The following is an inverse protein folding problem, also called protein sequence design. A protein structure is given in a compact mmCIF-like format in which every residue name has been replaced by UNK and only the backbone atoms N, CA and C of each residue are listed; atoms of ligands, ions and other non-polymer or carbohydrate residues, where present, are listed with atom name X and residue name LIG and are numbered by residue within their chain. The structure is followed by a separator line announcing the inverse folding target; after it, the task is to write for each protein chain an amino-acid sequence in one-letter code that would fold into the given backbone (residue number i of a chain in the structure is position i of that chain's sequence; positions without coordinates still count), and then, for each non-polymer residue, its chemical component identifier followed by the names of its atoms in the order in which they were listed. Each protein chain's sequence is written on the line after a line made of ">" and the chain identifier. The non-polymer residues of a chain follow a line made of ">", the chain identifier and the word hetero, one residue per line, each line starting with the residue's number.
data_IF_160478264386
#
_entry.id   IF_160478264386
#
_cell.length_a   1.000
_cell.length_b   1.000
_cell.length_c   1.000
_cell.angle_alpha   90.00
_cell.angle_beta   90.00
_cell.angle_gamma   90.00
#
_symmetry.space_group_name_H-M   'P 1'
#
loop_
_entity.id
_entity.type
_entity.pdbx_description
1 polymer ?
#
# COMPACT_ATOMS: atom_id res chain seq x y z
N UNK A 1 -29.21 3.07 14.71
CA UNK A 1 -28.28 4.51 15.42
C UNK A 1 -27.78 4.81 13.98
N UNK A 2 -28.12 5.58 13.69
CA UNK A 2 -27.52 6.43 12.13
C UNK A 2 -25.83 6.52 12.26
N UNK A 3 -25.19 5.21 11.69
CA UNK A 3 -24.25 5.84 11.44
C UNK A 3 -23.41 6.78 11.10
N UNK A 4 -22.21 7.32 12.31
CA UNK A 4 -22.13 8.58 12.29
C UNK A 4 -21.00 8.73 10.68
N UNK A 5 -21.30 9.75 9.36
CA UNK A 5 -19.97 9.33 8.50
C UNK A 5 -19.04 9.68 8.80
N UNK A 6 -18.03 9.04 8.28
CA UNK A 6 -16.15 9.32 8.80
C UNK A 6 -15.64 9.40 7.41
N UNK A 7 -14.82 10.34 7.40
CA UNK A 7 -13.62 10.98 6.35
C UNK A 7 -13.38 9.83 5.77
N UNK A 8 -12.84 9.71 4.63
CA UNK A 8 -12.59 8.55 3.85
C UNK A 8 -10.86 8.56 3.62
N UNK A 9 -10.14 9.60 4.31
CA UNK A 9 -8.86 10.01 4.31
C UNK A 9 -8.48 9.58 5.82
N UNK A 10 -9.23 10.44 7.01
CA UNK A 10 -8.48 10.53 7.84
C UNK A 10 -9.08 9.94 9.54
N UNK A 11 -10.80 8.69 8.64
CA UNK A 11 -11.04 8.72 9.61
C UNK A 11 -12.15 9.13 10.85
N UNK A 12 -11.88 10.31 10.89
CA UNK A 12 -12.91 11.25 11.69
C UNK A 12 -13.83 11.50 11.30
N UNK A 13 -15.14 11.70 12.57
CA UNK A 13 -16.20 11.87 11.70
C UNK A 13 -16.08 13.31 11.35
N UNK A 14 -17.38 13.84 10.32
CA UNK A 14 -17.74 14.22 9.03
C UNK A 14 -18.35 15.74 9.60
N UNK A 15 -19.28 16.07 11.06
CA UNK A 15 -19.75 16.91 11.74
C UNK A 15 -20.32 17.57 10.33
N UNK A 16 -21.22 16.85 10.22
CA UNK A 16 -22.14 17.99 9.11
C UNK A 16 -21.39 18.74 8.18
N UNK A 17 -20.08 18.31 7.24
CA UNK A 17 -19.86 18.32 5.56
C UNK A 17 -20.73 17.98 4.96
N UNK A 18 -20.82 18.17 3.81
CA UNK A 18 -21.62 17.85 2.80
C UNK A 18 -19.90 16.43 2.42
N UNK A 19 -20.51 15.51 2.12
CA UNK A 19 -19.44 14.66 1.06
C UNK A 19 -18.65 13.43 1.58
N UNK A 20 -17.95 12.90 1.33
CA UNK A 20 -17.18 12.22 1.89
C UNK A 20 -15.30 12.39 2.52
N UNK A 21 -15.10 13.98 2.31
CA UNK A 21 -13.94 14.19 3.00
C UNK A 21 -14.05 15.60 3.57
N UNK A 22 -13.21 15.56 4.73
CA UNK A 22 -12.66 17.01 5.20
C UNK A 22 -12.27 17.93 4.45
N UNK A 23 -12.74 19.48 4.17
CA UNK A 23 -11.47 20.07 3.29
C UNK A 23 -10.22 19.63 2.95
N UNK A 24 -9.98 19.65 4.64
CA UNK A 24 -8.47 19.75 4.91
C UNK A 24 -7.80 18.22 3.95
N UNK A 25 -8.98 17.07 4.30
CA UNK A 25 -8.52 16.06 4.05
C UNK A 25 -8.14 15.70 2.71
N UNK A 26 -9.30 16.91 1.76
CA UNK A 26 -9.15 16.80 0.31
C UNK A 26 -8.03 17.36 -0.44
N UNK A 27 -7.46 18.25 0.41
CA UNK A 27 -6.55 19.33 0.14
C UNK A 27 -5.20 18.90 -0.10
N UNK A 28 -5.04 17.57 1.46
CA UNK A 28 -3.90 17.52 0.97
C UNK A 28 -3.62 16.51 0.30
N UNK A 29 -4.70 15.22 0.25
CA UNK A 29 -4.29 14.02 -0.73
C UNK A 29 -4.73 14.49 -2.09
N UNK A 30 -5.44 15.09 -3.00
CA UNK A 30 -5.83 15.91 -3.62
C UNK A 30 -5.43 17.18 -4.66
N UNK A 31 -4.75 18.05 -3.70
CA UNK A 31 -4.52 19.51 -3.90
C UNK A 31 -5.86 20.35 -3.92
N UNK A 32 -7.22 19.89 -3.96
CA UNK A 32 -8.33 20.65 -3.99
C UNK A 32 -9.21 20.44 -2.76
N UNK A 33 -10.05 21.39 -2.91
CA UNK A 33 -10.80 21.70 -1.54
C UNK A 33 -12.24 20.74 -1.63
N UNK A 34 -12.25 20.10 -2.53
CA UNK A 34 -13.05 19.04 -2.69
C UNK A 34 -13.11 17.68 -3.68
N UNK A 35 -13.01 16.76 -3.36
CA UNK A 35 -12.12 15.43 -3.76
C UNK A 35 -12.49 15.34 -5.27
N UNK A 36 -11.83 15.05 -6.43
CA UNK A 36 -12.09 14.85 -7.56
C UNK A 36 -13.22 13.55 -7.48
N UNK A 37 -14.08 14.05 -8.70
CA UNK A 37 -15.35 12.82 -8.88
C UNK A 37 -14.60 11.71 -9.40
N UNK A 38 -15.51 10.44 -8.90
CA UNK A 38 -15.69 9.18 -9.61
C UNK A 38 -16.57 8.88 -9.89
N UNK A 39 -16.94 9.07 -11.86
CA UNK A 39 -18.00 9.45 -12.08
C UNK A 39 -18.37 7.68 -13.17
N UNK A 40 -17.23 6.58 -12.75
CA UNK A 40 -17.16 5.51 -13.08
C UNK A 40 -17.78 4.60 -12.25
N UNK A 41 -18.33 3.17 -12.47
CA UNK A 41 -18.82 2.24 -11.60
C UNK A 41 -18.44 1.08 -11.50
N UNK A 42 -18.54 -0.04 -11.07
CA UNK A 42 -17.68 -1.37 -11.19
C UNK A 42 -17.96 -1.67 -12.87
N UNK A 43 -18.96 -2.12 -13.36
CA UNK A 43 -19.14 -2.31 -14.60
C UNK A 43 -18.22 -1.79 -15.82
N UNK A 44 -18.33 -0.45 -15.38
CA UNK A 44 -17.22 0.65 -16.36
C UNK A 44 -15.46 0.40 -15.83
N UNK A 45 -15.53 0.06 -14.90
CA UNK A 45 -14.10 -0.38 -14.01
C UNK A 45 -13.47 -1.98 -14.98
N UNK A 46 -14.67 -3.25 -15.17
CA UNK A 46 -14.49 -4.37 -15.34
C UNK A 46 -14.43 -4.17 -17.14
N UNK A 47 -15.07 -3.17 -17.78
CA UNK A 47 -15.00 -3.12 -19.37
C UNK A 47 -13.85 -2.61 -19.63
N UNK A 48 -13.00 -1.98 -18.73
CA UNK A 48 -11.93 -0.75 -19.36
C UNK A 48 -10.40 -1.61 -18.75
N UNK A 49 -10.95 -2.51 -17.34
CA UNK A 49 -9.68 -3.45 -16.85
C UNK A 49 -9.44 -4.38 -18.03
N UNK A 50 -10.76 -4.83 -18.57
CA UNK A 50 -10.53 -5.84 -19.44
C UNK A 50 -9.85 -4.77 -21.20
N UNK A 51 -9.90 -3.76 -21.17
CA UNK A 51 -9.18 -3.24 -22.31
C UNK A 51 -7.72 -3.03 -22.26
N UNK A 52 -8.08 -2.49 -20.94
CA UNK A 52 -6.04 -2.04 -20.13
C UNK A 52 -5.10 -3.36 -20.39
N UNK A 53 -5.70 -4.67 -19.65
CA UNK A 53 -5.08 -5.97 -19.23
C UNK A 53 -5.31 -6.78 -20.61
N UNK A 54 -5.31 -6.06 -21.59
CA UNK A 54 -5.88 -7.51 -23.41
C UNK A 54 -4.26 -7.60 -23.70
N UNK A 55 -3.60 -8.20 -22.87
CA UNK A 55 -2.44 -9.05 -23.39
C UNK A 55 -1.58 -10.03 -21.99
N UNK A 56 -1.77 -10.14 -20.92
CA UNK A 56 -1.41 -10.76 -19.98
C UNK A 56 -2.61 -11.52 -19.45
N UNK A 57 -2.24 -13.01 -18.96
CA UNK A 57 -2.62 -13.97 -18.43
C UNK A 57 -3.89 -13.38 -17.07
N UNK A 58 -5.62 -13.30 -17.35
CA UNK A 58 -6.40 -13.38 -16.16
C UNK A 58 -6.10 -14.14 -15.66
N UNK A 59 -5.50 -14.55 -14.05
CA UNK A 59 -5.18 -14.97 -13.06
C UNK A 59 -6.72 -14.41 -12.46
N UNK A 60 -7.63 -15.51 -12.62
CA UNK A 60 -9.14 -15.39 -11.86
C UNK A 60 -8.76 -14.66 -10.51
N UNK A 61 -9.44 -13.78 -9.81
CA UNK A 61 -9.20 -13.42 -8.41
C UNK A 61 -8.21 -12.73 -8.09
N UNK A 62 -7.47 -12.07 -8.61
CA UNK A 62 -6.81 -10.90 -8.62
C UNK A 62 -7.35 -9.01 -8.87
N UNK A 63 -6.95 -8.55 -8.08
CA UNK A 63 -7.95 -7.26 -7.65
C UNK A 63 -7.40 -6.81 -9.19
N UNK A 64 -8.06 -6.03 -9.64
CA UNK A 64 -7.93 -5.13 -11.32
C UNK A 64 -7.17 -3.63 -10.51
N UNK A 65 -5.88 -3.27 -10.99
CA UNK A 65 -4.96 -1.88 -10.65
C UNK A 65 -5.16 -1.47 -12.13
N UNK A 66 -5.69 0.17 -11.63
CA UNK A 66 -6.61 1.18 -12.45
C UNK A 66 -5.47 2.21 -12.35
N UNK A 67 -4.85 2.40 -13.78
CA UNK A 67 -4.26 3.52 -13.79
C UNK A 67 -4.87 5.52 -14.29
N UNK A 68 -5.16 6.29 -13.22
CA UNK A 68 -6.17 6.93 -13.10
C UNK A 68 -5.33 8.43 -12.91
N UNK A 69 -5.77 10.01 -13.40
CA UNK A 69 -5.39 10.89 -13.70
C UNK A 69 -7.02 11.67 -13.32
N UNK A 70 -6.43 13.18 -12.83
CA UNK A 70 -7.54 14.09 -12.89
C UNK A 70 -7.62 15.37 -13.97
N UNK A 71 -8.98 14.82 -14.29
CA UNK A 71 -8.70 16.19 -15.28
C UNK A 71 -9.58 17.08 -14.80
N UNK A 72 -9.90 18.48 -15.31
CA UNK A 72 -10.88 19.54 -15.28
C UNK A 72 -12.49 18.47 -15.78
N UNK A 73 -13.41 18.76 -15.11
CA UNK A 73 -14.83 18.62 -15.67
C UNK A 73 -15.33 19.32 -16.89
N UNK A 74 -15.37 19.13 -18.04
CA UNK A 74 -15.67 19.70 -19.19
C UNK A 74 -16.82 20.65 -18.78
N UNK A 75 -16.99 22.02 -19.24
CA UNK A 75 -18.12 22.70 -18.89
C UNK A 75 -18.32 23.07 -17.28
N UNK A 76 -17.51 22.55 -16.07
CA UNK A 76 -17.78 22.58 -15.01
C UNK A 76 -16.69 23.52 -14.06
N UNK A 77 -16.46 25.01 -14.27
CA UNK A 77 -15.58 25.43 -13.36
C UNK A 77 -15.08 25.26 -11.92
N UNK A 78 -15.87 24.51 -11.39
CA UNK A 78 -15.33 24.58 -9.95
C UNK A 78 -15.28 22.30 -9.43
N UNK A 79 -14.89 21.65 -10.21
CA UNK A 79 -15.22 20.45 -10.08
C UNK A 79 -13.74 19.57 -10.86
N UNK A 80 -12.78 18.72 -10.38
CA UNK A 80 -12.29 17.95 -11.30
C UNK A 80 -12.87 16.35 -11.23
N UNK A 81 -12.53 15.67 -11.85
CA UNK A 81 -12.70 14.42 -11.84
C UNK A 81 -11.76 13.33 -12.30
N UNK A 82 -11.73 12.28 -11.59
CA UNK A 82 -10.99 10.83 -12.08
C UNK A 82 -11.27 10.55 -13.73
N UNK A 83 -10.36 10.46 -14.65
CA UNK A 83 -10.00 9.60 -15.45
C UNK A 83 -9.27 8.60 -15.57
N UNK A 84 -9.62 7.09 -16.02
CA UNK A 84 -8.43 6.06 -16.96
C UNK A 84 -7.84 6.51 -17.52
N UNK A 85 -6.62 6.17 -17.44
CA UNK A 85 -5.65 6.92 -18.19
C UNK A 85 -4.48 5.40 -18.02
N UNK A 86 -3.33 5.53 -19.55
CA UNK A 86 -2.75 4.56 -19.68
C UNK A 86 -0.98 4.61 -18.15
N UNK A 87 -0.67 4.20 -18.38
CA UNK A 87 1.06 4.70 -17.76
C UNK A 87 0.83 5.89 -17.09
N UNK A 88 0.47 7.01 -17.23
CA UNK A 88 0.86 7.92 -16.98
C UNK A 88 0.16 8.59 -15.98
N UNK A 89 -0.63 7.84 -15.36
CA UNK A 89 -1.79 8.40 -13.79
C UNK A 89 -1.15 8.52 -12.85
N UNK A 90 -1.69 9.91 -12.45
CA UNK A 90 -1.02 10.22 -10.82
C UNK A 90 -1.15 9.18 -9.86
N UNK A 91 -2.39 8.45 -10.31
CA UNK A 91 -2.85 7.59 -9.35
C UNK A 91 -2.89 6.54 -9.48
N UNK A 92 -3.07 5.62 -8.70
CA UNK A 92 -3.11 3.92 -8.65
C UNK A 92 -4.67 3.47 -8.01
N UNK A 93 -5.99 2.53 -9.05
CA UNK A 93 -7.06 2.97 -7.98
C UNK A 93 -7.24 1.24 -8.22
N UNK A 94 -7.91 0.66 -7.15
CA UNK A 94 -7.92 -0.15 -6.64
C UNK A 94 -9.80 -0.52 -6.48
N UNK A 95 -10.39 -1.11 -7.53
CA UNK A 95 -11.62 -1.44 -6.45
C UNK A 95 -12.07 -2.39 -5.90
N UNK A 96 -12.84 -3.06 -5.21
CA UNK A 96 -13.14 -4.02 -4.50
C UNK A 96 -13.70 -5.21 -5.87
N UNK A 97 -13.39 -6.80 -5.43
CA UNK A 97 -13.74 -7.60 -5.94
C UNK A 97 -15.03 -8.65 -5.31
N UNK A 98 -15.89 -9.10 -6.47
CA UNK A 98 -16.96 -9.81 -6.33
C UNK A 98 -16.62 -10.69 -4.08
N UNK A 99 -15.37 -11.54 -4.37
CA UNK A 99 -15.16 -12.69 -3.81
C UNK A 99 -14.90 -11.34 -2.32
N UNK A 100 -13.95 -10.27 -2.06
CA UNK A 100 -13.42 -10.30 -1.61
C UNK A 100 -14.04 -8.45 -1.11
N UNK A 101 -15.42 -8.28 -1.06
CA UNK A 101 -16.07 -6.42 -1.24
C UNK A 101 -15.15 -5.58 0.22
N UNK A 102 -14.42 -6.35 0.81
CA UNK A 102 -14.20 -5.42 1.95
C UNK A 102 -12.61 -4.82 1.93
N UNK A 103 -11.82 -5.57 0.43
CA UNK A 103 -10.68 -5.31 0.18
C UNK A 103 -9.85 -4.07 0.43
N UNK A 104 -10.73 -3.34 -0.40
CA UNK A 104 -10.09 -2.00 -0.78
C UNK A 104 -9.81 -0.96 1.02
N UNK A 105 -10.73 -1.56 1.90
CA UNK A 105 -10.69 -0.77 3.26
C UNK A 105 -10.00 -1.75 4.06
N UNK A 106 -9.25 -3.15 3.98
CA UNK A 106 -8.22 -3.46 4.94
C UNK A 106 -6.86 -3.08 4.29
N UNK A 107 -6.84 -3.02 2.64
CA UNK A 107 -5.54 -2.45 2.44
C UNK A 107 -5.31 -0.88 3.08
N UNK A 108 -6.34 -0.28 2.88
CA UNK A 108 -6.24 1.37 3.25
C UNK A 108 -5.98 1.60 4.87
N UNK A 109 -6.79 0.45 5.67
CA UNK A 109 -6.73 0.41 7.10
C UNK A 109 -5.17 -0.16 7.48
N UNK A 110 -4.76 -1.14 6.97
CA UNK A 110 -3.07 -1.72 6.31
C UNK A 110 -2.50 -0.37 6.42
N UNK A 111 -2.27 0.38 5.38
CA UNK A 111 -1.38 1.41 4.95
C UNK A 111 -1.86 2.71 5.89
N UNK A 112 -2.93 2.73 6.67
CA UNK A 112 -2.57 3.65 7.83
C UNK A 112 -1.52 3.19 9.04
N UNK A 113 -2.12 2.16 9.66
CA UNK A 113 -1.01 1.26 10.70
C UNK A 113 -0.06 1.43 9.99
N UNK A 114 0.50 1.28 8.82
CA UNK A 114 2.12 1.66 8.57
C UNK A 114 2.47 3.04 8.64
N UNK A 115 1.47 4.19 8.53
CA UNK A 115 1.69 5.40 8.72
C UNK A 115 2.08 6.06 10.59
N UNK A 116 0.94 5.35 11.16
CA UNK A 116 0.83 5.14 12.63
C UNK A 116 2.66 4.91 13.32
N UNK A 117 3.12 3.79 12.65
CA UNK A 117 3.94 3.16 13.25
C UNK A 117 5.47 3.94 12.55
N UNK A 118 5.13 5.12 11.97
CA UNK A 118 6.12 5.76 11.12
C UNK A 118 7.12 5.11 9.74
N UNK A 119 6.67 4.56 9.47
CA UNK A 119 6.78 3.46 8.09
C UNK A 119 6.56 4.52 7.44
N UNK A 120 7.33 4.83 6.28
CA UNK A 120 7.77 6.24 5.07
C UNK A 120 6.50 4.72 4.06
N UNK A 121 5.10 5.77 3.71
CA UNK A 121 4.20 4.83 3.42
C UNK A 121 3.26 5.75 1.86
N UNK A 122 3.03 5.00 1.19
CA UNK A 122 2.81 5.93 -0.23
C UNK A 122 1.79 6.47 0.29
N UNK A 123 1.11 7.87 -0.45
CA UNK A 123 0.24 8.63 0.43
C UNK A 123 -0.73 7.68 -0.40
N UNK A 124 -2.49 7.35 0.76
CA UNK A 124 -3.46 6.85 0.17
C UNK A 124 -4.89 7.11 0.60
N UNK A 125 -5.96 6.81 0.17
CA UNK A 125 -6.94 7.51 0.71
C UNK A 125 -8.21 5.81 0.20
N UNK A 126 -9.56 5.93 0.83
CA UNK A 126 -10.92 5.60 0.33
C UNK A 126 -11.36 6.49 -0.84
N UNK A 127 -12.04 6.22 -1.55
CA UNK A 127 -12.81 7.37 -2.39
C UNK A 127 -14.26 6.59 -2.73
N UNK A 128 -15.40 6.81 -2.72
CA UNK A 128 -16.57 6.08 -3.13
C UNK A 128 -16.44 6.15 -4.90
N UNK A 129 -16.89 5.19 -5.21
CA UNK A 129 -16.71 5.21 -7.39
C UNK A 129 -18.79 5.63 -6.97
N UNK A 130 -19.15 5.69 -8.17
CA UNK A 130 -20.97 5.95 -8.61
C UNK A 130 -21.25 5.35 -8.15
N UNK A 131 -20.94 3.89 -8.26
CA UNK A 131 -22.00 2.49 -7.72
C UNK A 131 -22.19 2.52 -6.19
N UNK A 132 -21.36 3.46 -5.10
CA UNK A 132 -21.94 3.72 -4.09
C UNK A 132 -20.58 2.52 -3.30
N UNK A 133 -19.89 1.81 -3.59
CA UNK A 133 -19.09 1.14 -3.14
C UNK A 133 -17.43 1.92 -2.98
N UNK A 134 -16.65 1.16 -1.91
CA UNK A 134 -15.07 2.13 -1.69
C UNK A 134 -14.33 1.51 -2.54
N UNK A 135 -13.41 2.39 -3.30
CA UNK A 135 -12.26 1.92 -4.02
C UNK A 135 -11.08 2.47 -3.32
N UNK A 136 -9.93 1.88 -3.22
CA UNK A 136 -8.60 2.03 -2.85
C UNK A 136 -7.86 2.94 -4.26
N UNK A 137 -7.28 3.86 -3.53
CA UNK A 137 -6.70 4.81 -3.81
C UNK A 137 -5.44 5.18 -3.76
N UNK A 138 -4.64 5.27 -4.66
CA UNK A 138 -2.95 5.66 -4.38
C UNK A 138 -2.12 6.79 -4.77
N UNK A 139 -1.58 7.45 -4.22
CA UNK A 139 -1.03 8.72 -5.34
C UNK A 139 0.41 7.46 -5.79
N UNK A 140 0.90 7.86 -6.76
CA UNK A 140 2.36 7.28 -7.77
C UNK A 140 3.34 8.13 -7.01
N UNK A 141 4.49 7.55 -6.10
CA UNK A 141 5.58 8.23 -5.38
C UNK A 141 6.30 7.99 -6.52
N UNK A 142 6.61 7.77 -7.51
CA UNK A 142 7.32 7.03 -8.95
C UNK A 142 7.00 8.35 -10.09
N UNK A 143 5.88 9.27 -8.99
CA UNK A 143 6.41 10.79 -10.10
C UNK A 143 5.64 11.84 -9.69
N UNK A 144 7.31 12.54 -10.18
CA UNK A 144 7.60 13.94 -9.40
C UNK A 144 7.05 14.99 -10.35
N UNK A 145 5.88 16.13 -10.45
CA UNK A 145 6.10 17.11 -11.20
C UNK A 145 5.40 16.96 -12.82
N UNK A 146 4.90 15.47 -12.72
CA UNK A 146 4.45 14.99 -14.16
C UNK A 146 6.07 13.96 -14.89
N UNK A 147 7.43 13.79 -14.03
CA UNK A 147 7.96 12.96 -14.77
C UNK A 147 8.30 12.03 -13.78
N UNK A 148 8.65 10.90 -14.43
CA UNK A 148 8.79 9.41 -13.77
C UNK A 148 10.14 9.41 -13.22
N UNK A 149 10.44 9.16 -12.07
CA UNK A 149 11.70 8.52 -11.21
C UNK A 149 11.67 7.02 -11.58
N UNK A 150 12.85 6.35 -11.80
CA UNK A 150 13.64 5.28 -11.64
C UNK A 150 12.93 4.73 -10.89
N UNK A 151 12.03 3.48 -11.02
CA UNK A 151 12.44 2.64 -10.30
C UNK A 151 12.03 1.04 -10.05
N UNK A 152 12.75 0.39 -9.30
CA UNK A 152 12.58 -1.33 -9.91
C UNK A 152 11.90 -1.83 -8.56
N UNK A 153 11.77 -2.87 -8.92
CA UNK A 153 10.99 -3.85 -7.66
C UNK A 153 12.35 -5.13 -7.26
N UNK A 154 12.02 -5.74 -6.01
CA UNK A 154 13.22 -6.58 -5.72
C UNK A 154 13.20 -8.05 -6.82
N UNK A 155 12.23 -8.19 -7.81
CA UNK A 155 12.45 -9.43 -9.06
C UNK A 155 13.10 -8.61 -9.78
N UNK A 156 12.76 -7.83 -9.97
CA UNK A 156 14.14 -6.90 -10.95
C UNK A 156 15.45 -7.22 -10.79
N UNK A 157 15.71 -6.44 -9.54
CA UNK A 157 16.90 -6.45 -9.02
C UNK A 157 17.46 -7.24 -8.31
N UNK A 158 16.80 -8.54 -8.46
CA UNK A 158 17.40 -9.73 -8.11
C UNK A 158 17.39 -10.90 -9.37
N UNK A 159 17.06 -10.26 -10.91
CA UNK A 159 16.79 -10.83 -11.62
C UNK A 159 15.98 -11.80 -11.63
N UNK A 160 15.01 -12.14 -10.75
CA UNK A 160 13.59 -13.40 -10.66
C UNK A 160 12.83 -13.10 -11.21
N UNK A 161 12.39 -13.78 -12.21
CA UNK A 161 11.13 -13.93 -13.02
C UNK A 161 9.70 -13.54 -12.02
N UNK A 162 8.96 -12.71 -12.85
CA UNK A 162 7.57 -12.60 -12.22
C UNK A 162 6.73 -13.66 -11.47
N UNK A 163 6.93 -14.76 -12.37
CA UNK A 163 5.99 -15.88 -11.57
C UNK A 163 6.84 -16.69 -10.51
N UNK A 164 7.60 -16.39 -10.31
CA UNK A 164 8.58 -16.81 -8.88
C UNK A 164 8.83 -15.92 -8.07
N UNK A 165 8.12 -15.18 -8.54
CA UNK A 165 8.25 -13.53 -7.24
C UNK A 165 7.61 -13.90 -5.73
N UNK A 166 7.32 -15.41 -5.58
CA UNK A 166 7.10 -15.82 -3.97
C UNK A 166 8.83 -16.73 -3.69
N UNK A 167 9.49 -17.23 -4.86
CA UNK A 167 10.25 -18.24 -4.86
C UNK A 167 11.55 -17.30 -4.26
N UNK A 168 11.94 -16.53 -3.27
CA UNK A 168 12.70 -15.82 -2.75
C UNK A 168 12.87 -15.91 -1.00
N UNK A 169 13.23 -14.66 -0.44
CA UNK A 169 13.77 -14.89 1.37
C UNK A 169 13.20 -12.92 1.73
N UNK A 170 13.36 -12.80 2.48
CA UNK A 170 14.05 -11.35 3.22
C UNK A 170 15.48 -11.24 3.22
N UNK A 171 16.43 -12.20 3.37
CA UNK A 171 17.60 -11.98 3.27
C UNK A 171 18.31 -11.52 1.90
N UNK A 172 17.72 -11.79 1.21
CA UNK A 172 17.94 -12.10 -0.53
C UNK A 172 17.61 -10.43 -0.87
N UNK A 173 16.45 -10.07 -0.16
CA UNK A 173 16.04 -8.50 -0.14
C UNK A 173 17.11 -7.64 0.74
N UNK A 174 17.40 -8.29 1.17
CA UNK A 174 18.61 -7.34 2.33
C UNK A 174 19.97 -7.39 1.60
N UNK A 175 19.90 -8.28 0.82
CA UNK A 175 21.38 -8.28 -0.09
C UNK A 175 21.73 -7.53 -0.90
N UNK A 176 20.17 -7.56 -1.76
CA UNK A 176 20.18 -6.21 -2.81
C UNK A 176 20.13 -4.75 -2.27
N UNK A 177 19.35 -4.59 -0.98
CA UNK A 177 19.06 -2.91 -0.43
C UNK A 177 20.80 -2.70 -0.30
N UNK A 178 21.32 -3.53 0.57
CA UNK A 178 22.98 -3.53 0.74
C UNK A 178 23.95 -3.03 -0.70
N UNK A 179 23.52 -3.86 -1.13
CA UNK A 179 24.30 -3.82 -2.58
C UNK A 179 24.11 -2.12 -3.35
N UNK A 180 22.40 -1.63 -3.41
CA UNK A 180 22.03 -0.99 -4.45
C UNK A 180 21.86 0.17 -3.66
N UNK A 181 21.38 0.25 -2.54
CA UNK A 181 20.93 1.46 -1.45
C UNK A 181 21.99 2.59 -1.25
N UNK A 182 21.81 3.63 -1.60
CA UNK A 182 22.98 4.84 -1.38
C UNK A 182 22.83 5.14 0.31
N UNK A 183 21.53 4.95 1.35
CA UNK A 183 21.53 4.94 2.49
C UNK A 183 21.16 3.38 3.37
N UNK A 184 22.25 2.85 3.28
CA UNK A 184 22.04 0.98 3.50
C UNK A 184 21.32 0.96 4.28
N UNK A 185 22.22 1.69 5.70
CA UNK A 185 21.99 1.37 7.11
C UNK A 185 20.24 1.48 7.07
N UNK A 186 19.54 2.92 6.85
CA UNK A 186 18.23 3.34 7.45
C UNK A 186 17.50 1.97 6.24
N UNK A 187 18.20 2.04 4.82
CA UNK A 187 17.15 0.83 4.26
C UNK A 187 16.60 0.10 4.72
N UNK A 188 17.73 -0.88 5.44
CA UNK A 188 17.63 -2.11 5.97
C UNK A 188 17.10 -2.19 7.15
N UNK A 189 16.83 -1.14 7.95
CA UNK A 189 16.05 -0.93 8.94
C UNK A 189 14.20 -0.53 8.62
N UNK A 190 14.28 -0.06 7.95
CA UNK A 190 12.73 -0.04 6.52
C UNK A 190 12.58 -1.43 6.20
N UNK A 191 13.35 -2.11 6.02
CA UNK A 191 13.55 -3.51 5.64
C UNK A 191 12.52 -4.65 6.81
N UNK A 192 13.28 -4.24 8.17
CA UNK A 192 13.37 -4.86 8.63
C UNK A 192 11.67 -4.70 9.64
N UNK A 193 11.37 -3.26 9.60
CA UNK A 193 10.17 -3.09 10.10
C UNK A 193 9.18 -3.50 9.45
N UNK A 194 9.20 -3.14 8.04
CA UNK A 194 8.05 -3.91 6.75
C UNK A 194 8.26 -5.31 7.33
N UNK A 195 8.88 -6.07 7.82
CA UNK A 195 9.08 -7.49 8.29
C UNK A 195 8.41 -7.76 9.05
N UNK A 196 8.75 -6.74 10.07
CA UNK A 196 7.86 -7.33 11.82
C UNK A 196 6.57 -6.95 11.07
N UNK A 197 6.55 -5.77 10.35
CA UNK A 197 5.00 -4.92 10.14
C UNK A 197 3.69 -6.52 9.45
N UNK A 198 4.19 -6.48 8.09
CA UNK A 198 3.75 -7.89 7.44
C UNK A 198 3.55 -8.99 8.41
N UNK A 199 4.31 -9.32 9.07
CA UNK A 199 4.07 -10.58 10.05
C UNK A 199 2.62 -10.28 11.20
N UNK A 200 2.80 -8.90 11.89
CA UNK A 200 1.63 -8.56 13.03
C UNK A 200 0.56 -7.95 12.45
N UNK A 201 0.36 -7.44 11.32
CA UNK A 201 -0.89 -7.59 10.29
C UNK A 201 -1.50 -8.85 9.41
N UNK A 202 -0.44 -10.03 9.86
CA UNK A 202 -1.05 -11.02 8.95
C UNK A 202 -0.96 -10.66 7.31
N UNK A 203 -0.07 -10.46 6.84
CA UNK A 203 0.40 -9.81 5.24
C UNK A 203 1.37 -11.13 5.13
N UNK A 204 0.37 -12.42 3.97
CA UNK A 204 1.66 -13.23 3.95
C UNK A 204 1.56 -12.81 2.21
N UNK A 205 1.26 -12.21 1.92
CA UNK A 205 1.26 -11.67 0.05
C UNK A 205 2.18 -10.45 -0.32
N UNK A 206 2.97 -10.09 1.03
CA UNK A 206 4.32 -8.76 0.80
C UNK A 206 5.77 -10.01 0.28
N UNK A 207 5.69 -10.39 -1.54
CA UNK A 207 6.44 -11.00 -2.67
C UNK A 207 7.48 -10.28 -2.68
N UNK A 208 8.53 -10.42 -3.87
CA UNK A 208 9.12 -9.86 -4.18
C UNK A 208 8.81 -8.43 -5.00
N UNK A 209 7.72 -8.39 -5.65
CA UNK A 209 7.10 -7.08 -6.68
C UNK A 209 6.85 -6.24 -5.11
N UNK A 210 6.55 -6.27 -4.29
CA UNK A 210 6.18 -5.12 -3.31
C UNK A 210 6.75 -4.76 -2.59
N UNK A 211 8.30 -4.82 -3.01
CA UNK A 211 9.53 -4.10 -2.30
C UNK A 211 10.36 -3.88 -3.66
N UNK A 212 10.38 -2.49 -3.19
CA UNK A 212 11.43 -1.72 -4.67
C UNK A 212 12.52 -0.46 -4.08
N UNK A 213 13.10 -0.46 -4.91
CA UNK A 213 14.24 0.95 -4.79
C UNK A 213 13.83 1.79 -5.98
N UNK A 214 13.88 3.01 -5.61
CA UNK A 214 13.43 4.61 -5.99
C UNK A 214 14.93 5.13 -5.86
N UNK A 215 15.19 5.82 -7.44
CA UNK A 215 16.23 6.66 -7.46
C UNK A 215 15.76 8.15 -7.47
N UNK A 216 15.75 8.97 -6.23
CA UNK A 216 15.65 10.30 -5.99
C UNK A 216 15.60 11.52 -6.96
N UNK A 217 15.35 12.88 -6.90
CA UNK A 217 16.24 14.03 -8.10
C UNK A 217 17.24 14.21 -7.28
N UNK A 218 17.48 13.40 -6.14
CA UNK A 218 18.56 14.41 -5.91
C UNK A 218 20.22 13.17 -6.30
N UNK A 219 19.66 11.89 -7.17
CA UNK A 219 20.04 10.51 -8.01
C UNK A 219 20.50 9.87 -6.40
N UNK A 220 19.96 9.62 -5.25
CA UNK A 220 20.18 8.82 -4.42
C UNK A 220 19.24 7.85 -4.48
N UNK A 221 19.87 6.17 -4.18
CA UNK A 221 18.60 5.25 -4.20
C UNK A 221 18.52 4.77 -3.24
N UNK A 222 17.02 4.81 -2.70
CA UNK A 222 16.60 4.65 -1.57
C UNK A 222 15.30 3.65 -1.72
N UNK A 223 15.24 2.95 -0.82
CA UNK A 223 13.61 1.99 -0.46
C UNK A 223 12.83 3.09 -0.59
N UNK A 224 11.62 2.43 -1.49
CA UNK A 224 10.63 2.84 -1.84
C UNK A 224 9.62 3.33 -0.26
N UNK A 225 8.55 4.47 -0.64
CA UNK A 225 7.33 4.23 0.40
C UNK A 225 6.94 2.56 0.29
N UNK A 226 6.29 2.27 1.25
CA UNK A 226 5.51 1.35 1.30
C UNK A 226 4.34 1.10 0.68
N UNK A 227 4.08 -0.13 -0.15
CA UNK A 227 2.89 -0.07 -0.94
C UNK A 227 1.94 -1.30 -1.46
N UNK A 228 0.85 -1.10 -1.77
CA UNK A 228 0.04 -2.64 -1.35
C UNK A 228 0.51 -3.30 -0.18
N UNK A 229 0.29 -3.31 0.74
CA UNK A 229 -0.09 -3.66 2.11
C UNK A 229 -1.20 -3.99 2.66
N UNK A 230 -1.27 -5.39 2.42
CA UNK A 230 -3.20 -5.73 2.52
C UNK A 230 -3.16 -6.58 3.95
N UNK A 231 -4.06 -7.02 4.96
CA UNK A 231 -3.71 -8.15 5.88
C UNK A 231 -4.49 -9.19 5.07
N UNK A 232 -3.92 -10.06 4.63
CA UNK A 232 -4.57 -10.95 3.70
C UNK A 232 -5.07 -12.57 4.66
N UNK A 233 -4.47 -12.48 5.50
CA UNK A 233 -5.14 -13.15 6.77
C UNK A 233 -6.59 -13.34 6.74
N UNK A 234 -7.41 -11.63 6.90
CA UNK A 234 -8.96 -11.55 7.05
C UNK A 234 -9.22 -12.02 5.74
N UNK A 235 -8.83 -11.74 4.60
CA UNK A 235 -9.45 -12.12 3.52
C UNK A 235 -8.90 -14.08 3.26
N UNK A 236 -8.02 -14.66 3.37
CA UNK A 236 -7.99 -16.20 3.45
C UNK A 236 -7.18 -16.74 5.22
N UNK A 237 -8.17 -17.00 5.57
CA UNK A 237 -8.15 -17.35 6.93
C UNK A 237 -7.52 -18.51 7.34
N UNK A 238 -7.59 -19.68 6.19
CA UNK A 238 -6.99 -20.82 5.65
C UNK A 238 -5.69 -20.88 5.32
N UNK A 239 -4.93 -19.74 5.29
CA UNK A 239 -3.48 -19.56 4.74
C UNK A 239 -2.79 -19.78 6.35
N UNK A 240 -1.98 -20.68 6.01
CA UNK A 240 -1.21 -21.14 7.15
C UNK A 240 -0.18 -20.78 7.25
N UNK A 241 0.22 -19.51 6.02
CA UNK A 241 1.40 -19.07 5.93
C UNK A 241 1.28 -17.64 6.70
N UNK A 242 2.70 -17.45 7.76
CA UNK A 242 2.63 -16.21 7.99
C UNK A 242 3.41 -14.44 7.50
N UNK A 243 3.89 -15.05 6.27
CA UNK A 243 4.80 -14.13 5.38
C UNK A 243 5.04 -15.14 4.55
N UNK A 244 5.06 -14.32 2.99
CA UNK A 244 4.88 -14.37 1.68
C UNK A 244 6.34 -15.01 1.54
N UNK A 245 7.89 -14.76 1.73
CA UNK A 245 8.68 -14.43 1.39
C UNK A 245 9.74 -15.46 2.87
N UNK A 246 10.35 -16.13 2.69
CA UNK A 246 11.43 -16.79 3.98
C UNK A 246 11.66 -16.00 4.63
N UNK A 247 11.90 -16.15 6.08
CA UNK A 247 12.65 -15.74 7.14
C UNK A 247 13.19 -16.98 7.89
N UNK A 248 14.62 -16.56 7.74
CA UNK A 248 15.08 -17.90 8.36
C UNK A 248 14.87 -19.46 7.87
N UNK A 249 14.67 -19.45 6.23
CA UNK A 249 13.98 -20.47 5.90
C UNK A 249 12.49 -20.92 5.71
N UNK A 250 11.87 -20.11 6.79
CA UNK A 250 10.50 -20.48 7.25
C UNK A 250 9.85 -19.59 6.64
N UNK A 251 8.19 -19.82 6.24
CA UNK A 251 7.04 -19.16 6.33
C UNK A 251 6.18 -18.96 7.49
N UNK A 252 6.10 -20.10 8.08
CA UNK A 252 5.41 -19.90 9.61
C UNK A 252 5.75 -20.51 10.78
N UNK A 253 4.92 -20.39 11.70
CA UNK A 253 5.51 -20.71 13.11
C UNK A 253 7.23 -19.80 13.41
N UNK A 254 6.53 -18.73 13.00
CA UNK A 254 8.02 -17.71 13.46
C UNK A 254 7.96 -17.19 14.50
N UNK A 255 9.03 -16.78 15.29
CA UNK A 255 8.96 -16.34 16.54
C UNK A 255 9.76 -14.88 16.78
N UNK A 256 10.19 -14.61 17.77
CA UNK A 256 10.90 -12.98 17.97
C UNK A 256 12.36 -13.73 17.30
N UNK A 257 12.79 -14.90 18.12
CA UNK A 257 14.02 -15.06 17.42
C UNK A 257 14.38 -15.74 15.91
N UNK A 258 13.41 -15.37 15.68
CA UNK A 258 13.59 -15.37 13.93
C UNK A 258 14.01 -14.08 13.45
N UNK A 259 13.04 -13.07 13.72
CA UNK A 259 13.23 -12.12 13.51
C UNK A 259 14.41 -10.59 14.14
N UNK A 260 14.98 -11.62 15.39
CA UNK A 260 16.34 -11.26 15.85
C UNK A 260 17.75 -11.55 15.18
N UNK A 261 17.84 -12.80 14.97
CA UNK A 261 18.75 -13.72 13.81
C UNK A 261 18.29 -12.62 12.88
N UNK A 262 17.42 -12.23 12.09
CA UNK A 262 17.05 -11.38 10.84
C UNK A 262 18.07 -10.12 10.95
N UNK A 263 17.92 -9.53 12.09
CA UNK A 263 18.07 -7.86 12.41
C UNK A 263 19.65 -8.18 12.13
N UNK A 264 20.39 -9.65 12.96
CA UNK A 264 21.32 -9.85 13.33
C UNK A 264 22.03 -9.26 11.38
N UNK A 265 21.58 -10.71 10.43
CA UNK A 265 22.19 -10.81 9.01
C UNK A 265 22.15 -9.19 8.39
N UNK A 266 21.07 -8.52 9.14
CA UNK A 266 20.90 -6.51 8.39
C UNK A 266 22.00 -5.98 9.11
N UNK A 267 23.06 -6.56 9.83
CA UNK A 267 23.58 -5.90 10.73
C UNK A 267 23.46 -4.24 11.22
N UNK A 268 22.24 -4.82 11.78
CA UNK A 268 21.05 -3.80 12.46
C UNK A 268 21.44 -3.68 14.17
N UNK A 269 21.81 -3.01 14.92
CA UNK A 269 21.65 -3.22 16.32
C UNK A 269 21.19 -3.33 17.49
N UNK A 270 21.15 -3.84 18.01
CA UNK A 270 20.45 -4.21 19.27
C UNK A 270 19.59 -3.16 19.71
N UNK A 271 20.27 -2.22 19.82
CA UNK A 271 19.62 -0.82 20.42
C UNK A 271 18.36 -0.35 19.05
N UNK A 272 18.73 -0.16 18.18
CA UNK A 272 18.21 -0.02 16.78
C UNK A 272 16.56 -0.82 16.60
N UNK A 273 17.21 -2.31 16.63
CA UNK A 273 16.05 -3.38 16.53
C UNK A 273 15.01 -3.09 17.69
N UNK A 274 15.36 -3.22 19.00
CA UNK A 274 14.61 -2.81 20.28
C UNK A 274 13.79 -1.42 20.13
N UNK A 275 14.70 -0.55 19.66
CA UNK A 275 13.75 0.99 19.48
C UNK A 275 12.34 0.34 18.60
N UNK A 276 12.66 -0.24 17.57
CA UNK A 276 11.54 -0.68 16.52
C UNK A 276 10.49 -1.78 17.13
N UNK A 277 11.02 -2.59 17.88
CA UNK A 277 9.87 -3.14 19.04
C UNK A 277 9.34 -2.57 19.75
N UNK A 278 9.89 -1.72 20.54
CA UNK A 278 8.84 -0.65 21.07
C UNK A 278 8.54 0.49 20.60
N UNK A 279 8.59 0.67 19.37
CA UNK A 279 7.75 2.02 18.75
C UNK A 279 6.26 1.13 18.77
N UNK A 280 6.67 -0.27 18.25
CA UNK A 280 5.51 -1.48 17.86
C UNK A 280 4.17 -1.59 18.99
N UNK A 281 5.30 -2.01 19.72
CA UNK A 281 4.15 -2.32 21.34
C UNK A 281 3.58 -1.04 21.99
N UNK A 282 4.21 0.31 21.70
CA UNK A 282 3.74 1.29 22.60
C UNK A 282 2.51 2.47 21.87
N UNK A 283 2.70 1.65 20.53
CA UNK A 283 1.47 2.46 19.91
C UNK A 283 0.50 1.14 19.46
N UNK A 284 0.13 -0.25 20.06
CA UNK A 284 -0.66 -1.00 20.34
C UNK A 284 -2.25 -0.23 20.42
N UNK A 285 -2.08 0.03 21.13
CA UNK A 285 -3.94 1.13 21.78
C UNK A 285 -3.71 1.79 20.52
N UNK A 286 -3.37 3.04 20.58
CA UNK A 286 -3.44 3.90 19.24
C UNK A 286 -3.93 2.57 17.42
N UNK A 287 -3.20 1.83 17.42
CA UNK A 287 -3.58 1.15 16.42
C UNK A 287 -5.07 0.28 16.46
N UNK A 288 -5.17 -0.07 17.33
CA UNK A 288 -6.56 -0.81 18.02
C UNK A 288 -7.49 0.03 17.70
N UNK A 289 -7.43 1.62 18.47
CA UNK A 289 -8.15 2.24 18.13
C UNK A 289 -8.56 2.66 16.90
N UNK A 290 -7.74 2.43 15.63
CA UNK A 290 -7.43 2.52 14.54
C UNK A 290 -8.73 1.84 13.92
N UNK A 291 -8.30 0.59 13.82
CA UNK A 291 -8.95 -0.37 13.81
C UNK A 291 -10.69 -0.27 13.83
N UNK A 292 -10.76 0.44 15.21
CA UNK A 292 -12.27 0.23 15.65
C UNK A 292 -12.68 1.52 14.99
N UNK A 293 -12.03 2.69 14.23
CA UNK A 293 -12.53 3.51 13.39
C UNK A 293 -12.48 3.15 12.12
N UNK A 294 -11.79 2.26 11.46
CA UNK A 294 -12.21 1.96 10.14
C UNK A 294 -13.11 1.58 9.50
N UNK A 295 -13.27 1.55 8.09
CA UNK A 295 -14.03 0.98 7.20
C UNK A 295 -14.56 -0.59 7.38
N UNK A 296 -13.85 -1.50 8.07
CA UNK A 296 -14.49 -2.70 8.52
C UNK A 296 -14.90 -2.60 9.06
N UNK A 297 -16.09 -3.93 8.81
CA UNK A 297 -17.38 -4.44 9.54
C UNK A 297 -17.67 -5.44 9.94
#
# INVERSE_FOLDING_TARGET
>A
MTEERKCLYCYNPLEGEAGDFHEKCSRKFFGSKTPPLAEFGLKDIEAMALQVLGRHESVTGVQPKLSVDTESAAGNKKGKRFTIVGLWGSYILKPPVPKYPQMPEIEDLTMHLSELLKIKTAEHSLIRIKSGELAYISKRFDRIKGQKLQMEDMAQLTETLTERKYKSSMERIGKAVRKYSTNTQLDLLTLFELTVFSFLTGNADMHLKNFSLLRTEDDEIVFSPAYDLLSTKLLIPEDTEELALTLNGKKNNLKKKDFDDFAKKLQINDKARDNSYENFFSRRQEMLKLVDKSFLT
#
